data_IF_899460993498
#
_entry.id   IF_899460993498
#
_cell.length_a   1.000
_cell.length_b   1.000
_cell.length_c   1.000
_cell.angle_alpha   90.00
_cell.angle_beta   90.00
_cell.angle_gamma   90.00
#
_symmetry.space_group_name_H-M   'P 1'
#
loop_
_entity.id
_entity.type
_entity.pdbx_description
1 polymer ?
#
# COMPACT_ATOMS: atom_id res chain seq x y z
N UNK A 1 -25.97 28.52 -2.44
CA UNK A 1 -25.35 27.91 -1.32
C UNK A 1 -23.47 27.56 -1.74
N UNK A 2 -22.67 28.36 -0.98
CA UNK A 2 -21.29 28.76 -1.80
C UNK A 2 -20.26 27.50 -1.32
N UNK A 3 -19.85 26.42 -2.43
CA UNK A 3 -19.06 25.18 -1.44
C UNK A 3 -17.69 26.14 -1.68
N UNK A 4 -17.55 26.52 -0.50
CA UNK A 4 -15.95 27.04 -0.18
C UNK A 4 -15.09 25.82 -0.39
N UNK A 5 -14.21 25.96 -1.35
CA UNK A 5 -13.28 24.43 -1.80
C UNK A 5 -12.11 25.11 -0.68
N UNK A 6 -11.53 23.72 0.09
CA UNK A 6 -10.35 23.92 1.12
C UNK A 6 -9.17 24.15 0.42
N UNK A 7 -8.11 25.66 0.84
CA UNK A 7 -7.24 26.51 0.09
C UNK A 7 -6.61 26.23 1.41
N UNK A 8 -4.85 25.61 1.21
CA UNK A 8 -4.20 25.37 1.86
C UNK A 8 -3.79 26.48 2.15
N UNK A 9 -3.18 27.53 1.71
CA UNK A 9 -3.07 28.91 1.61
C UNK A 9 -3.70 30.25 2.22
N UNK A 10 -4.83 29.49 2.54
CA UNK A 10 -5.75 30.02 3.45
C UNK A 10 -5.92 30.01 4.84
N UNK A 11 -5.45 31.05 5.90
CA UNK A 11 -4.91 30.43 7.02
C UNK A 11 -6.19 30.19 8.17
N UNK A 12 -7.73 30.35 7.89
CA UNK A 12 -8.32 30.39 8.05
C UNK A 12 -8.82 29.06 7.93
N UNK A 13 -9.08 28.49 6.88
CA UNK A 13 -9.43 27.09 6.45
C UNK A 13 -8.59 26.23 7.50
N UNK A 14 -7.08 26.34 7.55
CA UNK A 14 -5.86 25.74 7.89
C UNK A 14 -5.73 25.60 9.93
N UNK A 15 -6.13 27.07 10.22
CA UNK A 15 -6.74 26.75 11.32
C UNK A 15 -7.47 26.33 11.99
N UNK A 16 -8.88 26.10 11.49
CA UNK A 16 -10.16 25.71 11.24
C UNK A 16 -10.41 23.90 11.20
N UNK A 17 -9.11 23.63 10.43
CA UNK A 17 -9.08 21.69 10.35
C UNK A 17 -7.91 22.00 11.55
N UNK A 18 -6.98 22.38 11.75
CA UNK A 18 -5.73 22.44 12.87
C UNK A 18 -6.35 22.11 14.32
N UNK A 19 -7.73 23.06 14.99
CA UNK A 19 -8.48 23.30 16.25
C UNK A 19 -9.01 21.70 15.91
N UNK A 20 -10.05 21.37 14.69
CA UNK A 20 -10.96 20.39 14.91
C UNK A 20 -10.30 19.13 14.92
N UNK A 21 -9.08 19.02 14.13
CA UNK A 21 -8.20 17.94 14.42
C UNK A 21 -7.33 17.58 15.90
N UNK A 22 -6.91 18.66 16.04
CA UNK A 22 -6.39 18.36 17.85
C UNK A 22 -7.04 18.42 18.99
N UNK A 23 -8.56 18.70 18.47
CA UNK A 23 -9.63 18.74 19.79
C UNK A 23 -9.83 16.76 19.53
N UNK A 24 -10.00 16.02 18.36
CA UNK A 24 -10.18 15.09 18.06
C UNK A 24 -8.95 14.37 18.95
N UNK A 25 -7.81 14.38 18.70
CA UNK A 25 -6.49 13.94 18.89
C UNK A 25 -6.96 14.06 20.47
N UNK A 26 -7.23 15.10 21.26
CA UNK A 26 -7.01 15.03 22.40
C UNK A 26 -8.14 13.59 23.10
N UNK A 27 -9.57 13.57 22.28
CA UNK A 27 -10.19 12.31 22.74
C UNK A 27 -9.36 11.22 22.77
N UNK A 28 -8.93 11.12 21.92
CA UNK A 28 -8.07 9.54 21.39
C UNK A 28 -6.75 9.39 22.29
N UNK A 29 -6.30 10.45 23.16
CA UNK A 29 -5.25 10.23 23.81
C UNK A 29 -3.86 10.71 22.71
N UNK A 30 -4.33 11.48 21.52
CA UNK A 30 -3.20 11.54 20.15
C UNK A 30 -2.52 12.78 20.91
N UNK A 31 -1.20 12.98 20.85
CA UNK A 31 -0.45 14.09 21.08
C UNK A 31 -0.69 15.34 20.22
N UNK A 32 -1.48 16.67 20.30
CA UNK A 32 -1.77 17.61 19.43
C UNK A 32 -0.63 17.78 18.49
N UNK A 33 -1.00 18.53 16.98
CA UNK A 33 0.23 19.12 15.92
C UNK A 33 0.32 20.24 15.97
N UNK A 34 1.28 20.85 15.32
CA UNK A 34 1.51 22.33 14.70
C UNK A 34 0.08 22.58 13.64
N UNK A 35 -0.22 23.71 13.63
CA UNK A 35 -0.84 24.43 12.36
C UNK A 35 0.33 23.85 11.01
N UNK A 36 1.38 23.52 11.18
CA UNK A 36 2.47 23.41 10.03
C UNK A 36 2.42 21.88 10.13
N UNK A 37 2.07 21.21 10.72
CA UNK A 37 2.44 19.61 10.72
C UNK A 37 0.71 19.22 9.82
N UNK A 38 0.06 20.28 10.44
CA UNK A 38 -1.66 20.12 10.05
C UNK A 38 -1.97 20.33 8.81
N UNK A 39 -1.40 21.63 8.34
CA UNK A 39 -1.03 21.93 6.78
C UNK A 39 -0.10 20.86 5.72
N UNK A 40 0.68 20.36 6.03
CA UNK A 40 1.31 19.42 5.51
C UNK A 40 0.68 17.91 5.18
N UNK A 41 0.30 17.32 6.41
CA UNK A 41 -0.93 16.39 6.30
C UNK A 41 -2.63 16.69 5.55
N UNK A 42 -2.48 17.77 5.80
CA UNK A 42 -4.04 18.07 4.75
C UNK A 42 -3.64 18.35 3.30
N UNK A 43 -2.98 18.76 3.26
CA UNK A 43 -2.03 19.18 1.19
C UNK A 43 -1.78 17.68 0.51
N UNK A 44 -1.62 16.56 1.38
CA UNK A 44 -1.41 14.91 0.91
C UNK A 44 -2.43 14.47 1.00
N UNK A 45 -3.37 14.98 1.09
CA UNK A 45 -4.74 14.01 1.53
C UNK A 45 -4.92 13.73 -0.29
N UNK A 46 -5.08 12.29 -0.27
CA UNK A 46 -5.57 11.71 -1.59
C UNK A 46 -6.88 10.75 -1.44
N UNK A 47 -7.97 11.03 -2.10
CA UNK A 47 -9.30 10.87 -1.95
C UNK A 47 -9.26 9.49 -2.37
N UNK A 48 -9.68 8.80 -1.88
CA UNK A 48 -10.19 6.89 -1.65
C UNK A 48 -11.66 6.49 -2.44
N UNK A 49 -11.64 6.11 -3.53
CA UNK A 49 -12.00 5.54 -4.07
C UNK A 49 -12.69 4.33 -3.77
N UNK A 50 -14.31 3.69 -3.65
CA UNK A 50 -14.60 2.52 -3.59
C UNK A 50 -14.24 1.44 -4.44
N UNK A 51 -14.07 1.77 -5.73
CA UNK A 51 -14.41 0.78 -6.68
C UNK A 51 -12.54 0.45 -7.19
N UNK A 52 -11.66 1.44 -6.70
CA UNK A 52 -10.28 0.93 -7.03
C UNK A 52 -9.75 -0.29 -5.81
N UNK A 53 -10.37 0.36 -4.55
CA UNK A 53 -10.34 -1.05 -3.62
C UNK A 53 -10.76 -2.34 -3.82
N UNK A 54 -12.35 -2.44 -4.69
CA UNK A 54 -12.90 -3.39 -5.32
C UNK A 54 -12.18 -3.99 -6.52
N UNK A 55 -11.34 -3.43 -7.41
CA UNK A 55 -10.08 -3.58 -8.27
C UNK A 55 -8.87 -4.53 -7.47
N UNK A 56 -8.17 -3.60 -6.75
CA UNK A 56 -7.28 -4.04 -6.11
C UNK A 56 -7.27 -5.28 -5.44
N UNK A 57 -8.39 -5.76 -4.59
CA UNK A 57 -8.89 -6.77 -3.78
C UNK A 57 -8.86 -7.86 -4.66
N UNK A 58 -9.75 -7.85 -6.20
CA UNK A 58 -10.14 -8.93 -7.11
C UNK A 58 -8.68 -9.34 -7.30
N UNK A 59 -7.64 -8.06 -7.58
CA UNK A 59 -6.56 -8.68 -8.72
C UNK A 59 -5.43 -9.45 -7.57
N UNK A 60 -5.85 -9.14 -5.52
CA UNK A 60 -5.00 -9.73 -4.94
C UNK A 60 -5.27 -11.24 -4.43
N UNK A 61 -7.15 -11.36 -4.74
CA UNK A 61 -7.08 -12.84 -4.60
C UNK A 61 -6.75 -13.83 -5.80
N UNK A 62 -7.12 -13.01 -7.10
CA UNK A 62 -6.56 -13.86 -8.51
C UNK A 62 -4.70 -13.70 -8.20
N UNK A 63 -3.96 -13.16 -7.59
CA UNK A 63 -2.30 -13.74 -7.51
C UNK A 63 -2.38 -15.19 -6.35
N UNK A 64 -3.10 -14.85 -5.22
CA UNK A 64 -3.28 -15.68 -3.99
C UNK A 64 -3.88 -17.57 -4.45
N UNK A 65 -4.58 -17.24 -5.57
CA UNK A 65 -5.11 -18.66 -5.69
C UNK A 65 -3.73 -19.21 -7.07
N UNK A 66 -2.78 -18.17 -7.77
CA UNK A 66 -2.07 -18.80 -8.30
C UNK A 66 -0.69 -19.12 -7.33
N UNK A 67 -0.40 -18.56 -6.25
CA UNK A 67 0.16 -19.05 -5.13
C UNK A 67 0.25 -20.49 -4.66
N UNK A 68 -1.65 -20.77 -3.89
CA UNK A 68 -1.67 -21.73 -3.80
C UNK A 68 -1.32 -22.95 -4.50
N UNK A 69 -1.88 -22.48 -5.85
CA UNK A 69 -1.69 -23.31 -7.27
C UNK A 69 0.03 -23.92 -7.14
N UNK A 70 0.57 -23.34 -6.55
CA UNK A 70 2.35 -23.23 -6.43
C UNK A 70 2.58 -23.59 -8.15
N UNK A 71 2.04 -22.07 -8.65
CA UNK A 71 2.48 -21.56 -9.25
C UNK A 71 3.02 -20.27 -9.52
N UNK A 72 4.03 -20.04 -8.65
CA UNK A 72 5.07 -18.95 -8.66
C UNK A 72 5.27 -18.18 -9.64
N UNK A 73 5.43 -18.50 -10.81
CA UNK A 73 6.33 -18.44 -12.51
C UNK A 73 5.74 -17.33 -13.01
N UNK A 74 3.59 -17.64 -12.59
CA UNK A 74 2.78 -17.25 -13.52
C UNK A 74 2.41 -15.78 -12.47
N UNK A 75 2.72 -15.92 -11.85
CA UNK A 75 2.46 -14.04 -10.71
C UNK A 75 3.06 -13.08 -11.56
N UNK A 76 2.26 -11.86 -10.90
CA UNK A 76 2.68 -10.77 -11.83
C UNK A 76 1.85 -9.73 -11.01
N UNK A 77 3.04 -8.53 -11.01
CA UNK A 77 2.75 -7.63 -9.97
C UNK A 77 2.04 -6.52 -11.18
N UNK A 78 0.80 -6.30 -10.72
CA UNK A 78 -0.07 -5.36 -11.49
C UNK A 78 -0.37 -3.80 -11.08
N UNK A 79 -0.09 -2.94 -12.31
CA UNK A 79 -0.45 -1.58 -11.57
C UNK A 79 -1.70 -0.86 -12.42
N UNK A 80 -2.70 -0.83 -11.08
CA UNK A 80 -3.75 0.04 -11.96
C UNK A 80 -3.35 1.70 -12.09
N UNK A 81 -3.52 1.82 -13.89
CA UNK A 81 -3.41 3.14 -14.19
C UNK A 81 -4.96 4.07 -14.20
N UNK A 82 -4.92 5.17 -13.70
CA UNK A 82 -5.96 6.64 -13.88
C UNK A 82 -6.07 6.45 -15.74
N UNK A 83 -5.14 6.55 -16.37
CA UNK A 83 -5.29 6.55 -17.91
C UNK A 83 -4.98 5.44 -18.68
N UNK A 84 -5.47 5.13 -19.56
CA UNK A 84 -5.20 3.77 -20.51
C UNK A 84 -3.72 4.13 -21.17
N UNK A 85 -2.53 3.16 -20.94
CA UNK A 85 -1.38 3.10 -21.15
C UNK A 85 -0.90 2.02 -21.96
N UNK A 86 -0.19 1.85 -23.40
CA UNK A 86 -0.72 0.95 -24.79
C UNK A 86 -2.08 0.57 -24.86
N UNK A 87 -3.32 1.17 -24.67
CA UNK A 87 -4.54 0.51 -24.25
C UNK A 87 -5.34 -0.13 -23.52
N UNK A 88 -4.32 -0.07 -22.14
CA UNK A 88 -4.45 -1.17 -21.13
C UNK A 88 -4.81 -0.18 -19.48
N UNK A 89 -5.36 -0.31 -18.80
CA UNK A 89 -5.72 -0.17 -17.64
C UNK A 89 -4.90 -0.58 -16.45
N UNK A 90 -5.07 -2.10 -16.66
CA UNK A 90 -3.69 -3.03 -15.85
C UNK A 90 -2.36 -3.00 -16.37
N UNK A 91 -1.84 -3.02 -15.72
CA UNK A 91 -0.42 -2.98 -16.44
C UNK A 91 0.46 -4.22 -15.49
N UNK A 92 -0.06 -5.61 -15.87
CA UNK A 92 1.02 -6.76 -15.45
C UNK A 92 2.41 -6.79 -15.90
N UNK A 93 3.27 -6.27 -14.56
CA UNK A 93 4.77 -6.68 -14.73
C UNK A 93 5.20 -7.81 -14.33
N UNK A 94 6.20 -8.89 -14.58
CA UNK A 94 6.94 -9.77 -13.85
C UNK A 94 7.60 -9.09 -12.43
N UNK A 95 7.62 -9.73 -11.75
CA UNK A 95 7.74 -8.83 -10.01
C UNK A 95 9.65 -9.41 -11.04
N UNK A 96 10.06 -7.97 -9.97
CA UNK A 96 11.29 -7.44 -10.45
C UNK A 96 12.20 -8.22 -9.57
N UNK A 97 12.69 -9.43 -9.93
CA UNK A 97 13.89 -10.45 -8.78
C UNK A 97 15.21 -9.81 -9.15
N UNK A 98 14.88 -8.37 -8.24
CA UNK A 98 16.35 -7.79 -7.71
C UNK A 98 17.04 -8.52 -6.97
N UNK A 99 18.53 -8.99 -6.99
CA UNK A 99 19.14 -9.01 -6.01
C UNK A 99 19.01 -8.33 -4.73
N UNK A 100 18.44 -8.85 -3.45
CA UNK A 100 18.81 -8.02 -2.17
C UNK A 100 19.14 -6.67 -2.37
N UNK A 101 18.97 -5.41 -2.38
CA UNK A 101 18.96 -4.51 -2.78
C UNK A 101 20.53 -4.18 -1.51
N UNK A 102 21.93 -4.23 -1.80
CA UNK A 102 22.89 -4.14 -1.12
C UNK A 102 23.10 -3.27 0.19
N UNK A 103 22.08 -2.11 -0.14
CA UNK A 103 22.03 -0.52 0.51
C UNK A 103 20.40 -1.00 1.20
N UNK A 104 19.87 -1.93 1.57
CA UNK A 104 18.58 -1.83 1.88
C UNK A 104 19.03 -1.59 3.77
N UNK A 105 18.60 -0.62 4.63
CA UNK A 105 18.49 -0.68 6.21
C UNK A 105 17.88 -1.56 6.45
N UNK A 106 16.84 -2.41 6.20
CA UNK A 106 16.27 -3.38 6.72
C UNK A 106 17.58 -4.46 7.13
N UNK A 107 17.65 -5.38 7.95
CA UNK A 107 18.10 -6.92 8.35
C UNK A 107 18.05 -8.11 7.04
N UNK A 108 19.13 -8.38 7.03
CA UNK A 108 18.58 -9.45 6.13
C UNK A 108 17.66 -10.51 5.69
N UNK A 109 17.64 -11.10 6.83
CA UNK A 109 16.18 -11.99 7.43
C UNK A 109 15.09 -11.08 7.09
N UNK A 110 14.71 -10.20 6.54
CA UNK A 110 14.20 -9.12 6.47
C UNK A 110 13.84 -8.62 4.61
N UNK A 111 14.92 -8.42 4.30
CA UNK A 111 15.19 -8.92 3.00
C UNK A 111 14.69 -9.77 1.66
N UNK A 112 14.28 -10.97 2.68
CA UNK A 112 13.69 -12.20 1.45
C UNK A 112 12.70 -12.95 2.20
N UNK A 113 11.66 -11.71 1.83
CA UNK A 113 10.37 -12.40 2.40
C UNK A 113 9.40 -12.55 1.21
N UNK A 114 10.22 -13.41 0.14
CA UNK A 114 9.63 -14.52 -0.76
C UNK A 114 10.22 -15.85 -0.86
N UNK A 115 9.01 -16.46 -0.50
CA UNK A 115 9.16 -18.10 -0.60
C UNK A 115 9.73 -18.78 0.26
N UNK A 116 10.44 -18.84 0.93
CA UNK A 116 10.86 -19.75 1.87
C UNK A 116 9.75 -20.98 2.82
N UNK A 117 9.01 -20.52 3.34
CA UNK A 117 7.44 -21.03 3.50
C UNK A 117 7.02 -22.08 3.00
N UNK A 118 7.50 -22.07 1.30
CA UNK A 118 7.09 -23.21 0.86
C UNK A 118 8.22 -23.98 0.37
N UNK A 119 9.24 -24.12 0.86
CA UNK A 119 10.67 -25.13 0.81
C UNK A 119 10.14 -26.07 1.97
N UNK A 120 9.29 -25.84 2.77
CA UNK A 120 9.16 -26.84 4.07
C UNK A 120 8.23 -27.96 3.78
N UNK A 121 7.59 -27.72 2.96
CA UNK A 121 6.48 -28.76 3.10
C UNK A 121 6.81 -30.17 1.55
N UNK A 122 8.10 -30.15 1.30
CA UNK A 122 8.47 -31.28 0.43
C UNK A 122 9.53 -32.04 0.66
N UNK A 123 9.37 -32.84 1.94
CA UNK A 123 10.93 -33.36 2.62
C UNK A 123 10.56 -34.70 3.35
N UNK A 124 9.49 -34.91 2.91
CA UNK A 124 9.08 -36.70 3.77
C UNK A 124 9.56 -37.82 2.57
N UNK A 125 10.61 -38.10 3.18
CA UNK A 125 11.24 -39.30 2.83
C UNK A 125 10.76 -40.29 4.00
N UNK A 126 10.62 -41.18 3.22
CA UNK A 126 10.25 -42.74 4.08
C UNK A 126 11.25 -43.05 4.99
N UNK A 127 10.98 -43.68 5.93
CA UNK A 127 11.43 -44.38 7.12
C UNK A 127 11.51 -45.93 6.37
N UNK A 128 12.75 -46.64 6.20
CA UNK A 128 13.54 -47.97 6.56
C UNK A 128 15.31 -47.90 6.67
N UNK A 129 15.50 -48.00 7.31
CA UNK A 129 15.58 -49.39 8.29
C UNK A 129 15.99 -49.77 9.24
#
# INVERSE_FOLDING_TARGET
IGAAVFDKDDALAVDFVTAASNLRSIAYNIPPQSAFDAKGMAGNIIQAIATTNAIIAGLITAEAIKLVASLPDLSRTTFLMQKPSNNKLLQPVRPVRSPPLTRCPLPARFRTQHLSLLSGAAGRQPKST
#
